data_IF_571511988438
#
_entry.id   IF_571511988438
#
_cell.length_a   1.000
_cell.length_b   1.000
_cell.length_c   1.000
_cell.angle_alpha   90.00
_cell.angle_beta   90.00
_cell.angle_gamma   90.00
#
_symmetry.space_group_name_H-M   'P 1'
#
loop_
_entity.id
_entity.type
_entity.pdbx_description
1 polymer ?
#
# COMPACT_ATOMS: atom_id res chain seq x y z
N UNK A 1 -15.76 63.33 26.91
CA UNK A 1 -17.23 64.28 26.94
C UNK A 1 -17.82 64.59 25.48
N UNK A 2 -18.35 63.32 24.44
CA UNK A 2 -19.32 63.62 23.92
C UNK A 2 -19.91 62.79 23.14
N UNK A 3 -20.88 62.35 24.17
CA UNK A 3 -22.05 61.23 23.63
C UNK A 3 -22.53 61.42 22.12
N UNK A 4 -22.90 60.24 21.66
CA UNK A 4 -24.01 60.43 20.35
C UNK A 4 -24.72 59.02 20.39
N UNK A 5 -25.77 58.95 20.54
CA UNK A 5 -26.52 57.48 20.67
C UNK A 5 -26.91 57.25 19.26
N UNK A 6 -27.12 56.47 18.32
CA UNK A 6 -27.66 55.77 16.82
C UNK A 6 -28.42 54.72 17.45
N UNK A 7 -29.89 55.12 17.71
CA UNK A 7 -30.87 53.60 17.20
C UNK A 7 -30.60 52.97 16.27
N UNK A 8 -31.07 51.72 16.41
CA UNK A 8 -32.20 50.86 15.78
C UNK A 8 -32.65 50.60 14.64
N UNK A 9 -32.12 50.21 13.42
CA UNK A 9 -33.33 49.28 12.51
C UNK A 9 -32.56 47.73 13.00
N UNK A 10 -33.39 47.16 13.57
CA UNK A 10 -34.07 45.78 13.59
C UNK A 10 -34.01 45.40 11.88
N UNK A 11 -33.17 44.65 11.58
CA UNK A 11 -33.84 43.75 10.53
C UNK A 11 -34.23 42.51 10.35
N UNK A 12 -35.52 42.53 9.89
CA UNK A 12 -36.44 40.92 10.39
C UNK A 12 -35.83 39.66 10.11
N UNK A 13 -36.07 38.72 10.84
CA UNK A 13 -35.91 37.25 10.81
C UNK A 13 -35.32 36.85 8.99
N UNK A 14 -34.51 36.60 8.42
CA UNK A 14 -33.87 35.97 7.56
C UNK A 14 -34.42 34.55 8.46
N UNK A 15 -35.57 34.02 8.34
CA UNK A 15 -36.21 32.53 8.05
C UNK A 15 -34.33 31.50 7.71
N UNK A 16 -33.92 31.24 8.13
CA UNK A 16 -32.85 30.16 7.87
C UNK A 16 -33.49 28.94 7.61
N UNK A 17 -34.29 28.74 6.29
CA UNK A 17 -34.43 27.95 6.00
C UNK A 17 -33.00 26.69 5.92
N UNK A 18 -32.86 26.40 6.85
CA UNK A 18 -31.93 25.34 6.86
C UNK A 18 -32.21 24.19 5.65
N UNK A 19 -31.49 23.60 5.48
CA UNK A 19 -31.56 22.50 4.18
C UNK A 19 -32.53 20.91 5.11
N UNK A 20 -33.44 20.45 4.35
CA UNK A 20 -34.01 19.16 5.63
C UNK A 20 -33.43 18.86 5.85
N UNK A 21 -33.77 18.45 7.31
CA UNK A 21 -32.81 17.34 7.85
C UNK A 21 -33.68 16.31 7.65
N UNK A 22 -32.63 15.39 7.29
CA UNK A 22 -32.77 14.18 6.93
C UNK A 22 -32.40 12.73 7.78
N UNK A 23 -33.43 11.81 8.60
CA UNK A 23 -32.70 10.70 9.16
C UNK A 23 -31.88 9.80 8.73
N UNK A 24 -30.98 9.49 9.64
CA UNK A 24 -30.89 8.07 8.96
C UNK A 24 -30.50 6.75 10.36
N UNK A 25 -31.27 5.94 10.18
CA UNK A 25 -31.52 5.22 11.79
C UNK A 25 -30.70 3.81 11.43
N UNK A 26 -29.59 3.63 12.45
CA UNK A 26 -28.90 2.07 12.44
C UNK A 26 -30.46 1.03 13.02
N UNK A 27 -30.34 -0.29 12.13
CA UNK A 27 -31.16 -1.18 12.58
C UNK A 27 -30.64 -1.90 13.86
N UNK A 28 -29.54 -2.35 13.50
CA UNK A 28 -28.77 -3.14 15.19
C UNK A 28 -28.90 -2.14 16.00
N UNK A 29 -28.73 -1.04 16.11
CA UNK A 29 -28.22 -0.23 17.28
C UNK A 29 -29.34 0.78 17.65
N UNK A 30 -30.32 0.91 16.90
CA UNK A 30 -31.17 1.94 16.63
C UNK A 30 -30.77 3.33 16.89
N UNK A 31 -29.70 3.52 16.85
CA UNK A 31 -28.80 4.87 16.86
C UNK A 31 -29.32 5.82 15.96
N UNK A 32 -29.47 6.73 15.57
CA UNK A 32 -30.22 7.92 14.78
C UNK A 32 -29.05 8.84 13.73
N UNK A 33 -28.53 9.08 12.96
CA UNK A 33 -28.25 9.95 12.31
C UNK A 33 -28.45 10.70 11.61
N UNK A 34 -28.40 12.32 12.03
CA UNK A 34 -28.75 13.43 11.36
C UNK A 34 -27.79 13.41 9.73
N UNK A 35 -28.41 13.79 9.09
CA UNK A 35 -27.47 13.93 7.38
C UNK A 35 -28.15 14.94 6.67
N UNK A 36 -27.34 15.76 5.92
CA UNK A 36 -27.37 16.34 4.90
C UNK A 36 -27.64 16.07 3.84
N UNK A 37 -28.82 15.71 3.29
CA UNK A 37 -29.43 15.01 1.99
C UNK A 37 -29.04 15.11 0.78
N UNK A 38 -28.46 16.17 0.72
CA UNK A 38 -27.47 16.72 -0.49
C UNK A 38 -26.07 16.71 -0.55
N UNK A 39 -25.54 16.29 0.49
CA UNK A 39 -24.13 15.39 0.54
C UNK A 39 -24.17 14.33 0.07
N UNK A 40 -25.31 13.21 1.00
CA UNK A 40 -25.48 11.70 0.65
C UNK A 40 -26.34 11.51 -0.72
N UNK A 41 -27.19 12.03 -1.07
CA UNK A 41 -27.81 12.07 -2.33
C UNK A 41 -26.26 12.30 -3.93
N UNK A 42 -25.02 12.37 -3.15
CA UNK A 42 -24.39 12.83 -4.22
C UNK A 42 -23.89 11.22 -4.82
N UNK A 43 -24.36 10.23 -3.84
CA UNK A 43 -24.01 8.62 -4.32
C UNK A 43 -25.51 8.16 -4.57
N UNK A 44 -25.09 7.21 -5.93
CA UNK A 44 -26.43 7.06 -6.49
C UNK A 44 -27.20 5.80 -5.69
N UNK A 45 -26.42 5.39 -5.12
CA UNK A 45 -27.61 3.89 -3.88
C UNK A 45 -28.30 4.96 -2.74
N UNK A 46 -27.91 6.25 -2.38
CA UNK A 46 -28.26 6.94 -1.76
C UNK A 46 -29.33 7.83 -2.18
N UNK A 47 -29.29 8.38 -3.64
CA UNK A 47 -29.79 8.91 -4.18
C UNK A 47 -31.40 8.14 -4.54
N UNK A 48 -31.05 6.92 -4.97
CA UNK A 48 -32.57 5.71 -5.24
C UNK A 48 -33.19 5.40 -3.74
N UNK A 49 -32.71 5.09 -2.80
CA UNK A 49 -32.97 5.25 -1.47
C UNK A 49 -34.32 5.84 -0.94
N UNK A 50 -33.37 7.48 -1.39
CA UNK A 50 -34.75 8.52 -1.30
C UNK A 50 -35.05 8.95 -1.52
N UNK A 51 -35.32 8.33 -3.38
CA UNK A 51 -36.30 8.64 -4.07
C UNK A 51 -38.02 7.95 -3.47
N UNK A 52 -36.82 6.18 -3.27
CA UNK A 52 -38.05 5.37 -2.72
C UNK A 52 -39.19 6.09 -1.43
N UNK A 53 -38.19 6.90 -0.54
CA UNK A 53 -39.27 7.63 0.56
C UNK A 53 -40.02 8.25 0.21
N UNK A 54 -39.74 9.34 -0.61
CA UNK A 54 -40.46 10.57 -1.27
C UNK A 54 -42.26 9.98 -2.24
N UNK A 55 -41.79 8.81 -2.24
CA UNK A 55 -43.15 8.27 -2.93
C UNK A 55 -44.56 7.66 -2.31
N UNK A 56 -44.14 7.53 -0.57
CA UNK A 56 -45.04 7.58 0.54
C UNK A 56 -45.78 8.48 0.33
N UNK A 57 -46.17 9.40 -0.13
CA UNK A 57 -46.68 10.60 0.15
C UNK A 57 -48.36 10.38 -0.45
N UNK A 58 -49.11 8.97 -0.84
CA UNK A 58 -50.14 9.49 -1.57
C UNK A 58 -51.44 9.48 -0.67
N UNK A 59 -52.10 10.82 -1.16
CA UNK A 59 -53.45 11.72 -1.21
C UNK A 59 -54.60 11.11 -0.19
N UNK A 60 -54.58 11.75 1.00
CA UNK A 60 -55.40 11.77 1.74
C UNK A 60 -55.37 12.14 3.21
N UNK A 61 -55.58 13.65 3.56
CA UNK A 61 -55.99 14.23 4.92
C UNK A 61 -54.86 13.76 6.07
N UNK A 62 -53.52 14.51 5.80
CA UNK A 62 -53.05 15.61 6.70
C UNK A 62 -51.43 15.38 6.50
N UNK A 63 -51.06 16.67 5.89
CA UNK A 63 -49.46 16.79 5.62
C UNK A 63 -48.99 16.17 7.68
N UNK A 64 -48.54 14.73 7.74
CA UNK A 64 -47.68 14.96 8.96
C UNK A 64 -46.26 14.92 8.29
N UNK A 65 -45.81 15.99 9.52
CA UNK A 65 -44.28 16.23 9.32
C UNK A 65 -43.45 14.92 9.51
N UNK A 66 -43.53 13.76 9.00
CA UNK A 66 -42.76 12.85 9.24
C UNK A 66 -41.78 12.80 8.72
N UNK A 67 -41.05 13.48 9.73
CA UNK A 67 -39.41 13.34 9.14
C UNK A 67 -38.96 12.28 8.70
N UNK A 68 -38.60 11.64 6.95
CA UNK A 68 -38.07 10.72 6.54
C UNK A 68 -37.22 10.21 6.91
N UNK A 69 -37.19 8.78 7.97
CA UNK A 69 -36.23 8.07 8.36
C UNK A 69 -36.16 6.63 7.41
N UNK A 70 -35.09 7.15 7.11
CA UNK A 70 -34.51 5.69 6.03
C UNK A 70 -33.52 4.99 7.01
N UNK A 71 -33.59 3.12 7.28
CA UNK A 71 -33.40 2.35 8.03
C UNK A 71 -32.29 1.86 7.17
N UNK A 72 -31.32 1.37 8.02
CA UNK A 72 -30.62 0.64 7.01
C UNK A 72 -29.34 -0.27 8.35
N UNK A 73 -29.57 -1.55 7.40
CA UNK A 73 -29.02 -2.59 8.06
C UNK A 73 -27.59 -2.50 8.26
N UNK A 74 -26.65 -1.66 9.00
CA UNK A 74 -25.69 -1.13 9.10
C UNK A 74 -25.37 -0.74 10.80
N UNK A 75 -24.15 -1.34 11.59
CA UNK A 75 -23.96 -0.69 12.92
C UNK A 75 -23.51 0.67 13.02
N UNK A 76 -23.96 1.22 14.00
CA UNK A 76 -23.57 2.73 14.34
C UNK A 76 -22.27 3.33 14.16
N UNK A 77 -21.34 1.83 14.33
CA UNK A 77 -19.96 2.35 13.83
C UNK A 77 -19.38 2.53 12.35
N UNK A 78 -20.81 1.41 11.68
CA UNK A 78 -20.56 1.29 10.06
C UNK A 78 -21.28 2.94 9.26
N UNK A 79 -22.10 3.24 9.80
CA UNK A 79 -23.03 4.69 8.92
C UNK A 79 -21.86 5.46 9.16
N UNK A 80 -21.34 5.88 10.89
CA UNK A 80 -20.47 7.03 11.04
C UNK A 80 -19.52 7.15 10.35
N UNK A 81 -18.57 5.68 10.07
CA UNK A 81 -17.58 5.50 8.94
C UNK A 81 -17.88 5.96 7.74
N UNK A 82 -19.46 5.57 7.49
CA UNK A 82 -19.79 6.01 5.91
C UNK A 82 -19.79 7.17 5.74
N UNK A 83 -20.67 7.67 6.35
CA UNK A 83 -21.28 9.34 6.37
C UNK A 83 -19.94 10.02 6.78
N UNK A 84 -18.71 9.89 7.44
CA UNK A 84 -17.56 10.78 7.60
C UNK A 84 -16.53 10.32 6.36
N UNK A 85 -16.56 9.46 5.07
CA UNK A 85 -16.68 9.08 4.06
C UNK A 85 -16.78 10.15 2.69
N UNK A 86 -18.39 9.91 3.08
CA UNK A 86 -19.21 10.83 1.86
C UNK A 86 -18.58 12.48 2.00
N UNK A 87 -18.74 12.67 3.94
CA UNK A 87 -18.80 14.68 3.95
C UNK A 87 -17.37 15.08 4.46
N UNK A 88 -16.71 14.15 4.53
CA UNK A 88 -15.00 14.72 4.56
C UNK A 88 -13.94 13.55 4.36
N UNK A 89 -13.83 13.08 3.07
CA UNK A 89 -13.44 12.61 2.20
C UNK A 89 -12.11 12.47 2.47
N UNK A 90 -11.55 11.26 2.75
CA UNK A 90 -9.92 11.12 3.26
C UNK A 90 -8.90 11.21 2.67
N UNK A 91 -7.99 12.25 2.15
CA UNK A 91 -7.26 13.14 1.66
C UNK A 91 -5.93 11.91 1.06
N UNK A 92 -5.76 11.63 -0.03
CA UNK A 92 -4.76 10.79 -0.54
C UNK A 92 -3.16 11.25 0.29
N UNK A 93 -2.63 9.85 0.79
CA UNK A 93 -1.46 10.09 1.31
C UNK A 93 -0.06 10.96 0.94
N UNK A 94 0.75 11.50 1.49
CA UNK A 94 1.67 12.76 0.77
C UNK A 94 2.52 11.31 0.16
N UNK A 95 3.09 12.05 -1.28
CA UNK A 95 3.86 11.32 -1.71
C UNK A 95 5.42 12.17 -1.94
N UNK A 96 6.11 11.78 -1.71
CA UNK A 96 7.85 11.81 -2.07
C UNK A 96 8.00 12.79 -3.61
N UNK A 97 7.03 12.04 -4.35
CA UNK A 97 7.36 11.99 -5.99
C UNK A 97 6.06 11.69 -6.68
N UNK A 98 5.28 13.04 -7.25
CA UNK A 98 3.94 12.36 -7.63
C UNK A 98 3.73 12.54 -8.84
N UNK A 99 5.10 12.94 -9.63
CA UNK A 99 5.60 12.79 -11.01
C UNK A 99 5.92 11.17 -11.50
N UNK A 100 6.74 10.28 -10.31
CA UNK A 100 6.96 9.47 -10.35
C UNK A 100 6.12 7.96 -11.04
N UNK A 101 6.34 7.38 -11.73
CA UNK A 101 5.70 5.84 -12.05
C UNK A 101 5.28 5.39 -11.21
N UNK A 102 6.14 5.34 -9.75
CA UNK A 102 5.13 4.85 -8.83
C UNK A 102 5.77 5.68 -7.66
N UNK A 103 4.31 5.96 -7.09
CA UNK A 103 4.63 6.92 -5.75
C UNK A 103 5.41 6.18 -4.29
N UNK A 104 5.91 7.34 -3.41
CA UNK A 104 6.77 6.48 -2.69
C UNK A 104 6.16 7.88 -1.36
N UNK A 105 5.54 7.25 -0.48
CA UNK A 105 4.61 7.59 0.42
C UNK A 105 5.59 8.04 1.46
N UNK A 106 5.44 9.41 2.01
CA UNK A 106 6.08 9.54 3.56
C UNK A 106 5.15 9.14 4.44
N UNK A 107 6.25 8.24 5.05
CA UNK A 107 5.59 7.54 6.21
C UNK A 107 5.47 8.43 7.86
N UNK A 108 4.44 9.49 7.56
CA UNK A 108 4.20 10.45 8.98
C UNK A 108 3.16 9.65 9.60
N UNK A 109 3.55 9.70 10.95
CA UNK A 109 2.93 9.37 11.51
C UNK A 109 1.01 10.30 11.47
N UNK A 110 0.07 8.96 11.54
CA UNK A 110 -1.01 10.28 11.08
C UNK A 110 -1.29 10.42 9.54
N UNK A 111 -0.86 10.46 9.19
CA UNK A 111 -1.07 10.76 7.44
C UNK A 111 -1.84 9.79 7.00
N UNK A 112 -1.51 8.21 7.04
CA UNK A 112 -2.33 7.32 6.21
C UNK A 112 -2.96 6.42 7.16
N UNK A 113 -4.06 6.18 6.51
CA UNK A 113 -5.09 5.10 7.41
C UNK A 113 -4.54 3.93 7.52
N UNK A 114 -4.73 3.33 8.62
CA UNK A 114 -4.61 1.86 9.26
C UNK A 114 -4.92 0.90 8.57
N UNK A 115 -4.14 -0.03 7.58
CA UNK A 115 -4.73 -1.06 7.00
C UNK A 115 -5.95 -2.27 7.55
N UNK A 116 -5.82 -2.16 8.71
CA UNK A 116 -7.15 -2.78 9.38
C UNK A 116 -8.61 -2.21 9.29
N UNK A 117 -8.29 -0.98 9.13
CA UNK A 117 -10.07 -0.20 8.78
C UNK A 117 -10.10 0.01 7.33
N UNK A 118 -9.24 -0.19 6.29
CA UNK A 118 -9.24 -0.09 5.08
C UNK A 118 -10.48 -0.88 4.37
N UNK A 119 -10.44 -2.23 4.83
CA UNK A 119 -11.15 -3.20 4.00
C UNK A 119 -12.57 -3.00 4.51
N UNK A 120 -13.22 -2.31 5.67
CA UNK A 120 -13.98 -2.18 5.88
C UNK A 120 -14.21 -0.85 5.17
N UNK A 121 -13.55 0.12 4.94
CA UNK A 121 -14.10 1.27 4.45
C UNK A 121 -14.66 1.24 2.96
N UNK A 122 -13.54 0.62 2.57
CA UNK A 122 -13.54 -0.46 1.18
C UNK A 122 -14.89 -0.96 1.12
N UNK A 123 -15.51 -1.61 1.46
CA UNK A 123 -16.58 -2.54 1.60
C UNK A 123 -17.61 -1.50 1.07
N UNK A 124 -17.77 -0.38 2.33
CA UNK A 124 -18.89 0.39 2.80
C UNK A 124 -19.02 1.31 1.46
N UNK A 125 -17.52 1.45 1.23
CA UNK A 125 -17.31 2.11 -0.40
C UNK A 125 -18.51 1.49 -1.40
N UNK A 126 -17.75 0.10 -1.83
CA UNK A 126 -18.29 -0.33 -2.94
C UNK A 126 -20.19 -0.69 -2.63
N UNK A 127 -20.60 -1.40 -1.88
CA UNK A 127 -21.46 -1.47 -1.18
C UNK A 127 -23.05 -0.05 -1.61
N UNK A 128 -22.46 0.90 -1.18
CA UNK A 128 -23.42 2.11 -1.30
C UNK A 128 -22.77 3.31 -2.75
N UNK A 129 -22.22 2.55 -3.29
CA UNK A 129 -21.51 2.54 -4.95
C UNK A 129 -20.87 4.70 -4.68
N UNK A 130 -19.99 5.05 -3.60
CA UNK A 130 -19.19 5.80 -3.40
C UNK A 130 -18.70 6.21 -4.38
N UNK A 131 -18.15 7.58 -4.89
CA UNK A 131 -17.40 8.28 -5.65
C UNK A 131 -16.42 7.76 -6.40
N UNK A 132 -15.91 7.55 -7.52
CA UNK A 132 -14.21 6.70 -7.90
C UNK A 132 -13.74 7.66 -6.80
N UNK A 133 -13.47 8.86 -6.76
CA UNK A 133 -12.31 9.76 -6.21
C UNK A 133 -12.19 9.22 -5.28
N UNK A 134 -13.00 8.97 -3.78
CA UNK A 134 -12.90 8.52 -2.68
C UNK A 134 -12.35 7.28 -2.65
N UNK A 135 -12.91 6.02 -3.69
CA UNK A 135 -12.38 4.72 -3.75
C UNK A 135 -10.92 5.09 -3.81
N UNK A 136 -10.59 5.54 -4.79
CA UNK A 136 -8.84 5.67 -5.65
C UNK A 136 -8.01 6.29 -4.55
N UNK A 137 -8.61 7.20 -2.87
CA UNK A 137 -7.88 7.87 -2.45
C UNK A 137 -7.87 6.68 -1.17
N UNK A 138 -8.60 5.75 -1.11
CA UNK A 138 -9.07 4.46 0.28
C UNK A 138 -7.41 3.64 -0.82
N UNK A 139 -7.53 3.09 -2.05
CA UNK A 139 -6.63 2.48 -2.70
C UNK A 139 -5.43 2.88 -2.32
N UNK A 140 -4.81 4.23 -2.42
CA UNK A 140 -3.45 5.13 -2.28
C UNK A 140 -3.18 5.02 -0.81
N UNK A 141 -4.08 4.62 0.54
CA UNK A 141 -3.88 4.52 1.70
C UNK A 141 -3.75 2.80 1.59
N UNK A 142 -4.47 2.18 1.34
CA UNK A 142 -3.92 0.64 0.83
C UNK A 142 -2.46 0.25 0.24
N UNK A 143 -2.42 1.18 -0.84
CA UNK A 143 -0.61 1.31 -1.41
C UNK A 143 0.11 1.67 -0.29
N UNK A 144 0.08 2.79 0.04
CA UNK A 144 0.63 2.98 1.52
C UNK A 144 0.75 2.39 2.89
N UNK A 145 0.23 1.50 3.02
CA UNK A 145 0.44 0.20 4.02
C UNK A 145 0.78 -0.99 3.16
N UNK A 146 1.47 -0.85 2.39
CA UNK A 146 2.12 -2.12 1.45
C UNK A 146 3.88 -2.37 2.07
N UNK A 147 4.34 -1.16 2.71
CA UNK A 147 5.84 -1.87 3.30
C UNK A 147 5.44 -1.60 4.83
N UNK A 148 4.43 -1.73 5.47
CA UNK A 148 4.05 -1.71 6.94
C UNK A 148 3.35 -2.96 7.14
N UNK A 149 2.95 -3.53 6.09
CA UNK A 149 1.77 -4.80 6.20
C UNK A 149 1.65 -5.51 5.03
N UNK A 150 2.98 -5.67 4.24
CA UNK A 150 3.01 -6.31 3.06
C UNK A 150 2.09 -7.72 3.00
N UNK A 151 1.80 -8.18 3.99
CA UNK A 151 1.45 -9.89 3.25
C UNK A 151 -0.62 -9.56 3.47
N UNK A 152 -0.88 -8.53 4.39
CA UNK A 152 -2.15 -8.10 4.51
C UNK A 152 -2.73 -7.81 3.15
N UNK A 153 -1.72 -6.58 2.28
CA UNK A 153 -2.15 -5.91 1.58
C UNK A 153 -1.85 -6.70 0.26
N UNK A 154 -1.18 -7.51 0.25
CA UNK A 154 -0.42 -8.09 -0.82
C UNK A 154 -2.04 -9.01 -1.19
N UNK A 155 -2.19 -9.75 -0.28
CA UNK A 155 -3.50 -10.53 -0.04
C UNK A 155 -5.20 -10.05 0.30
N UNK A 156 -5.01 -8.49 0.32
CA UNK A 156 -6.25 -8.17 -0.29
C UNK A 156 -6.27 -7.92 -1.33
N UNK A 157 -5.19 -7.16 -1.90
CA UNK A 157 -5.07 -6.74 -3.62
C UNK A 157 -5.15 -7.91 -4.16
N UNK A 158 -5.06 -8.80 -4.44
CA UNK A 158 -5.48 -10.02 -5.11
C UNK A 158 -6.38 -10.38 -5.28
N UNK A 159 -7.20 -10.64 -3.81
CA UNK A 159 -8.24 -10.84 -3.77
C UNK A 159 -9.32 -10.09 -4.78
N UNK A 160 -8.81 -8.68 -4.56
CA UNK A 160 -10.04 -7.35 -4.91
C UNK A 160 -9.05 -7.29 -6.37
N UNK A 161 -8.62 -7.84 -7.54
CA UNK A 161 -7.68 -7.93 -8.83
C UNK A 161 -7.27 -6.59 -8.70
N UNK A 162 -6.33 -5.48 -8.22
CA UNK A 162 -5.41 -4.76 -7.98
C UNK A 162 -4.08 -4.80 -7.84
N UNK A 163 -3.58 -5.20 -9.55
CA UNK A 163 -2.30 -5.74 -9.92
C UNK A 163 -1.72 -5.23 -9.17
N UNK A 164 -1.59 -3.50 -9.49
CA UNK A 164 -0.33 -2.61 -9.48
C UNK A 164 0.11 -2.52 -7.69
N UNK A 165 -0.97 -2.90 -6.91
CA UNK A 165 -0.93 -3.10 -5.09
C UNK A 165 -0.33 -4.14 -4.83
N UNK A 166 -0.62 -5.29 -5.50
CA UNK A 166 -0.19 -6.47 -5.30
C UNK A 166 1.16 -6.41 -5.51
N UNK A 167 1.95 -6.00 -6.92
CA UNK A 167 2.78 -5.84 -7.46
C UNK A 167 3.90 -5.34 -6.40
N UNK A 168 3.43 -4.06 -5.75
CA UNK A 168 4.13 -3.10 -4.88
C UNK A 168 4.21 -3.67 -3.85
N UNK A 169 3.06 -4.36 -2.89
CA UNK A 169 3.39 -4.85 -1.54
C UNK A 169 4.01 -6.41 -1.49
N UNK A 170 4.72 -7.13 -2.79
CA UNK A 170 5.21 -8.22 -2.97
C UNK A 170 6.36 -7.70 -3.44
N UNK A 171 6.88 -6.52 -3.29
CA UNK A 171 8.20 -6.09 -3.24
C UNK A 171 9.14 -5.94 -2.00
N UNK A 172 8.09 -5.83 -0.96
CA UNK A 172 8.48 -6.14 0.88
C UNK A 172 7.85 -7.47 1.25
N UNK A 173 7.75 -8.08 0.25
CA UNK A 173 7.30 -9.61 1.29
C UNK A 173 8.83 -10.62 0.68
N UNK A 174 9.62 -10.25 0.42
CA UNK A 174 10.97 -10.64 -0.13
C UNK A 174 11.92 -10.95 1.09
N UNK A 175 11.70 -10.18 2.20
CA UNK A 175 12.18 -10.70 4.13
C UNK A 175 11.03 -10.49 4.90
N UNK A 176 10.54 -11.65 5.61
CA UNK A 176 11.39 -12.70 5.98
C UNK A 176 11.29 -13.79 4.65
N UNK A 177 11.53 -14.79 4.62
CA UNK A 177 11.63 -15.77 3.77
C UNK A 177 9.92 -16.35 3.65
N UNK A 178 9.42 -17.08 2.63
CA UNK A 178 8.00 -17.42 2.75
C UNK A 178 7.95 -18.58 3.86
N UNK A 179 9.27 -19.58 4.31
CA UNK A 179 9.17 -20.32 5.04
C UNK A 179 9.10 -20.27 6.27
N UNK A 180 9.08 -18.87 6.81
CA UNK A 180 8.98 -18.24 8.24
C UNK A 180 7.65 -18.04 8.36
N UNK A 181 6.55 -18.03 7.47
CA UNK A 181 5.06 -17.73 8.03
C UNK A 181 4.57 -18.31 8.24
N UNK A 182 3.31 -18.66 9.61
CA UNK A 182 2.53 -19.60 9.91
C UNK A 182 2.02 -20.02 8.56
N UNK A 183 1.11 -21.31 9.16
CA UNK A 183 -0.23 -21.58 8.11
C UNK A 183 -0.96 -20.27 8.32
N UNK A 184 -1.24 -19.77 9.56
CA UNK A 184 -2.37 -18.63 9.64
C UNK A 184 -2.21 -17.64 9.09
N UNK A 185 -0.65 -17.16 8.60
CA UNK A 185 -0.54 -16.11 8.05
C UNK A 185 -0.44 -15.91 6.22
N UNK A 186 -0.41 -17.80 5.74
CA UNK A 186 -0.38 -18.10 4.45
C UNK A 186 -2.03 -17.80 4.12
N UNK A 187 -2.56 -18.14 4.94
CA UNK A 187 -4.28 -18.52 4.61
C UNK A 187 -5.04 -17.52 4.38
N UNK A 188 -4.59 -16.69 4.68
CA UNK A 188 -5.15 -14.66 4.27
C UNK A 188 -5.09 -14.84 2.75
N UNK A 189 -3.75 -15.64 2.00
CA UNK A 189 -4.35 -15.48 0.58
C UNK A 189 -4.91 -16.00 -0.29
N UNK A 190 -5.92 -15.30 -1.09
CA UNK A 190 -6.96 -15.75 -1.42
C UNK A 190 -7.18 -17.18 -2.38
N UNK A 191 -6.02 -17.16 -2.78
CA UNK A 191 -5.93 -18.41 -3.95
C UNK A 191 -4.40 -18.64 -4.21
N UNK A 192 -4.47 -19.81 -4.57
CA UNK A 192 -2.84 -21.08 -4.90
C UNK A 192 -2.01 -19.96 -5.93
N UNK A 193 -3.06 -19.77 -7.03
CA UNK A 193 -2.16 -18.46 -7.79
C UNK A 193 -1.11 -17.42 -7.01
N UNK A 194 -2.00 -16.84 -6.09
CA UNK A 194 -1.39 -15.53 -6.05
C UNK A 194 -0.34 -16.17 -4.65
N UNK A 195 -0.06 -16.92 -4.08
CA UNK A 195 1.13 -17.44 -3.34
C UNK A 195 1.94 -18.06 -4.12
N UNK A 196 1.49 -18.99 -5.11
CA UNK A 196 2.94 -19.76 -6.03
C UNK A 196 3.56 -18.58 -7.12
N UNK A 197 2.56 -17.39 -7.23
CA UNK A 197 3.33 -16.31 -7.71
C UNK A 197 4.23 -15.39 -6.75
N UNK A 198 4.40 -15.51 -5.59
CA UNK A 198 5.33 -15.17 -4.42
C UNK A 198 6.72 -15.98 -4.31
N UNK A 199 6.44 -17.32 -4.16
CA UNK A 199 7.07 -18.69 -4.39
C UNK A 199 8.44 -18.53 -5.60
N UNK A 200 7.52 -18.09 -6.94
CA UNK A 200 8.35 -17.72 -8.31
C UNK A 200 9.42 -16.57 -7.69
N UNK A 201 8.34 -15.42 -7.52
CA UNK A 201 9.42 -14.45 -6.98
C UNK A 201 10.73 -14.47 -6.28
N UNK A 202 10.54 -15.48 -5.05
CA UNK A 202 11.64 -15.40 -4.11
C UNK A 202 12.57 -17.07 -4.64
N UNK A 203 12.29 -17.63 -5.42
CA UNK A 203 13.39 -18.56 -6.19
C UNK A 203 14.11 -18.10 -7.32
N UNK A 204 12.67 -17.02 -8.23
CA UNK A 204 13.79 -16.49 -8.86
C UNK A 204 15.06 -15.52 -8.62
N UNK A 205 14.50 -14.71 -7.19
CA UNK A 205 15.72 -14.18 -7.16
C UNK A 205 16.42 -15.10 -6.52
N UNK A 206 16.41 -15.88 -5.69
CA UNK A 206 17.74 -16.71 -5.09
C UNK A 206 18.51 -17.15 -6.22
N UNK A 207 17.97 -17.42 -7.15
CA UNK A 207 18.65 -18.47 -8.29
C UNK A 207 19.42 -17.23 -9.28
N UNK A 208 18.89 -16.01 -9.78
CA UNK A 208 19.37 -15.01 -10.24
C UNK A 208 20.54 -13.87 -9.48
N UNK A 209 20.23 -13.98 -8.29
CA UNK A 209 21.50 -13.40 -6.99
C UNK A 209 22.99 -14.33 -7.19
N UNK A 210 22.34 -15.69 -6.63
CA UNK A 210 23.69 -16.79 -6.58
C UNK A 210 24.05 -16.76 -8.38
N UNK A 211 23.41 -16.65 -9.59
CA UNK A 211 24.37 -16.57 -10.63
C UNK A 211 25.53 -15.64 -10.90
N UNK A 212 24.21 -14.29 -10.28
CA UNK A 212 25.39 -12.93 -10.04
C UNK A 212 26.57 -12.88 -9.78
N UNK A 213 26.32 -13.57 -8.43
CA UNK A 213 27.74 -13.67 -7.07
C UNK A 213 28.45 -14.49 -7.77
N UNK A 214 28.13 -15.50 -8.00
CA UNK A 214 29.19 -16.58 -8.85
C UNK A 214 29.74 -16.47 -10.13
N UNK A 215 29.29 -15.77 -10.98
CA UNK A 215 29.61 -15.13 -12.09
C UNK A 215 30.16 -13.91 -11.62
N UNK A 216 30.67 -13.04 -10.70
CA UNK A 216 31.50 -12.27 -10.66
C UNK A 216 33.07 -11.97 -10.03
N UNK A 217 33.67 -11.52 -10.71
CA UNK A 217 35.15 -11.46 -10.75
C UNK A 217 35.95 -10.05 -9.91
N UNK A 218 36.45 -10.75 -8.94
CA UNK A 218 37.06 -9.45 -8.36
C UNK A 218 37.91 -8.42 -8.55
N UNK A 219 38.86 -9.02 -9.86
CA UNK A 219 39.73 -8.46 -10.74
C UNK A 219 39.26 -8.50 -12.74
N UNK A 220 38.02 -8.28 -12.95
CA UNK A 220 37.64 -8.66 -14.38
C UNK A 220 38.81 -8.10 -15.44
N UNK A 221 38.59 -9.37 -16.05
CA UNK A 221 39.81 -9.86 -17.73
C UNK A 221 41.42 -9.00 -16.66
N UNK A 222 41.58 -9.44 -15.49
CA UNK A 222 42.65 -9.01 -15.29
C UNK A 222 42.73 -6.98 -15.00
N UNK A 223 42.09 -6.53 -14.78
CA UNK A 223 41.96 -5.09 -14.66
C UNK A 223 42.04 -4.75 -12.90
N UNK A 224 43.25 -3.99 -13.00
CA UNK A 224 43.23 -3.39 -11.62
C UNK A 224 43.95 -4.23 -11.15
N UNK A 225 44.54 -5.73 -11.13
CA UNK A 225 45.22 -6.32 -9.88
C UNK A 225 46.08 -5.78 -9.55
N UNK A 226 46.42 -6.11 -8.29
CA UNK A 226 47.55 -5.99 -7.50
C UNK A 226 48.71 -6.78 -8.01
N UNK A 227 50.13 -6.69 -7.87
CA UNK A 227 50.92 -7.65 -8.44
C UNK A 227 51.17 -8.36 -7.01
N UNK A 228 50.94 -7.62 -6.32
CA UNK A 228 51.65 -8.62 -5.03
C UNK A 228 50.53 -9.19 -4.47
N UNK A 229 49.11 -9.05 -4.32
CA UNK A 229 47.95 -9.06 -3.40
C UNK A 229 46.99 -10.20 -4.12
N UNK A 230 47.20 -10.42 -5.76
CA UNK A 230 46.07 -10.85 -6.65
C UNK A 230 45.60 -12.42 -6.00
N UNK A 231 46.66 -12.86 -5.57
CA UNK A 231 46.54 -14.45 -5.58
C UNK A 231 45.07 -14.53 -3.83
N UNK A 232 45.90 -14.00 -2.94
CA UNK A 232 44.93 -13.84 -1.76
C UNK A 232 44.04 -13.32 -1.85
N UNK A 233 43.95 -12.12 -2.56
CA UNK A 233 42.43 -11.39 -2.74
C UNK A 233 41.57 -11.88 -3.38
N UNK A 234 41.86 -12.67 -4.59
CA UNK A 234 41.15 -13.53 -5.22
C UNK A 234 40.87 -14.66 -4.50
N UNK A 235 41.54 -15.60 -3.50
CA UNK A 235 41.30 -16.75 -2.75
C UNK A 235 40.01 -16.22 -1.41
N UNK A 236 40.29 -15.07 -0.92
CA UNK A 236 39.35 -14.14 -0.29
C UNK A 236 38.29 -14.04 -0.63
N UNK A 237 37.75 -13.52 -2.27
CA UNK A 237 37.08 -13.16 -3.07
C UNK A 237 35.97 -14.48 -3.30
N UNK A 238 36.78 -15.74 -4.01
CA UNK A 238 36.17 -16.61 -3.80
C UNK A 238 35.33 -17.45 -2.71
N UNK A 239 36.22 -17.58 -1.57
CA UNK A 239 35.82 -18.40 -0.18
C UNK A 239 34.48 -17.50 0.30
N UNK A 240 34.19 -15.99 0.43
CA UNK A 240 33.39 -15.50 0.68
C UNK A 240 32.59 -15.79 -0.40
N UNK A 241 32.39 -15.65 -1.28
CA UNK A 241 31.73 -15.53 -2.51
C UNK A 241 30.78 -17.44 -2.44
N UNK A 242 31.86 -18.45 -2.77
CA UNK A 242 31.08 -19.94 -2.32
C UNK A 242 30.37 -19.63 -0.92
N UNK A 243 30.49 -19.33 -0.03
CA UNK A 243 30.43 -19.47 1.51
C UNK A 243 28.83 -18.62 1.35
N UNK A 244 28.34 -17.72 0.54
CA UNK A 244 27.60 -16.67 0.64
C UNK A 244 26.40 -17.50 -0.34
N UNK A 245 26.69 -18.15 -1.69
CA UNK A 245 25.97 -18.64 -2.55
C UNK A 245 25.44 -19.56 -1.89
N UNK A 246 25.74 -20.21 -0.69
CA UNK A 246 24.75 -21.36 -0.04
C UNK A 246 23.80 -20.39 0.86
N UNK A 247 24.05 -19.75 1.45
CA UNK A 247 22.79 -18.78 1.98
C UNK A 247 22.10 -17.45 1.83
N UNK A 248 22.10 -17.87 0.37
CA UNK A 248 21.20 -16.97 -0.36
C UNK A 248 19.47 -16.86 -0.17
N UNK A 249 19.67 -16.22 0.25
CA UNK A 249 17.91 -15.50 0.42
C UNK A 249 16.91 -14.39 -0.74
N UNK A 250 16.05 -14.35 -0.58
CA UNK A 250 15.20 -13.29 -2.14
C UNK A 250 15.73 -12.05 -1.59
N UNK A 251 16.18 -11.65 -0.54
CA UNK A 251 16.20 -10.26 0.06
C UNK A 251 17.78 -9.88 0.74
N UNK A 252 18.72 -10.88 0.46
CA UNK A 252 20.16 -10.92 0.82
C UNK A 252 20.90 -9.90 -0.18
N UNK A 253 21.58 -8.82 0.58
CA UNK A 253 22.38 -7.85 0.06
C UNK A 253 23.57 -8.40 0.34
N UNK A 254 23.94 -8.87 -1.19
CA UNK A 254 25.30 -9.70 -1.61
C UNK A 254 26.32 -8.56 -1.26
N UNK A 255 25.72 -7.35 -2.09
CA UNK A 255 27.22 -6.47 -2.05
C UNK A 255 27.31 -5.85 -0.84
N UNK A 256 26.56 -5.67 0.09
CA UNK A 256 26.84 -5.41 1.78
C UNK A 256 27.32 -6.33 2.18
N UNK A 257 27.28 -7.71 2.18
CA UNK A 257 28.15 -8.83 2.50
C UNK A 257 29.46 -9.20 2.08
N UNK A 258 29.92 -8.81 0.75
CA UNK A 258 30.97 -9.00 0.21
C UNK A 258 31.91 -7.62 0.38
N UNK A 259 31.46 -6.52 0.64
CA UNK A 259 31.85 -5.43 1.32
C UNK A 259 32.48 -5.66 2.91
N UNK A 260 32.44 -6.43 3.72
CA UNK A 260 32.92 -7.44 5.03
C UNK A 260 34.45 -7.46 4.37
N UNK A 261 34.48 -7.72 3.58
CA UNK A 261 36.29 -8.19 3.17
C UNK A 261 37.04 -6.74 2.84
N UNK A 262 36.45 -5.64 2.92
CA UNK A 262 36.94 -3.84 3.53
C UNK A 262 38.62 -3.94 4.36
N UNK A 263 37.59 -4.52 5.15
CA UNK A 263 38.37 -4.94 6.41
C UNK A 263 40.20 -5.55 6.06
N UNK A 264 39.77 -7.00 5.62
CA UNK A 264 40.90 -7.48 5.36
C UNK A 264 41.89 -7.07 4.27
N UNK A 265 41.40 -6.21 3.03
CA UNK A 265 42.16 -5.66 1.93
C UNK A 265 42.48 -4.58 1.84
N UNK A 266 42.15 -3.55 3.43
CA UNK A 266 42.13 -2.69 4.01
C UNK A 266 44.28 -2.15 3.77
N UNK A 267 45.00 -3.20 4.23
CA UNK A 267 46.28 -2.70 3.80
C UNK A 267 46.86 -2.28 2.37
N UNK A 268 46.15 -2.74 1.26
CA UNK A 268 46.76 -2.40 0.35
C UNK A 268 45.57 -1.50 -0.48
N UNK A 269 45.56 0.04 -0.91
CA UNK A 269 44.65 0.37 -1.49
C UNK A 269 44.54 0.16 -3.21
N UNK A 270 45.32 -0.46 -3.75
CA UNK A 270 44.59 -1.28 -4.94
C UNK A 270 43.83 -2.53 -5.40
N UNK A 271 44.08 -3.33 -4.10
CA UNK A 271 42.73 -4.14 -3.56
C UNK A 271 41.57 -4.15 -2.80
N UNK A 272 41.75 -2.67 -2.01
CA UNK A 272 40.62 -1.70 -1.60
C UNK A 272 39.84 -1.57 -2.74
N UNK A 273 40.68 -0.94 -3.42
CA UNK A 273 39.78 -0.21 -4.99
C UNK A 273 39.23 -1.34 -5.75
N UNK A 274 40.07 -2.20 -5.96
CA UNK A 274 39.34 -3.31 -6.86
C UNK A 274 38.33 -3.92 -6.25
N UNK A 275 38.10 -4.52 -4.74
CA UNK A 275 37.07 -5.01 -3.94
C UNK A 275 35.90 -3.77 -3.93
N UNK A 276 36.08 -2.27 -4.03
CA UNK A 276 34.68 -1.64 -4.20
C UNK A 276 34.32 -1.55 -5.42
N UNK A 277 35.05 -1.55 -6.57
CA UNK A 277 34.76 -1.85 -7.68
C UNK A 277 34.02 -2.93 -7.91
N UNK A 278 34.29 -4.35 -7.69
CA UNK A 278 33.91 -5.39 -7.69
C UNK A 278 32.62 -5.12 -7.21
N UNK A 279 32.36 -4.52 -5.78
CA UNK A 279 31.49 -4.49 -4.98
C UNK A 279 30.21 -3.73 -5.75
N UNK A 280 30.80 -2.39 -5.95
CA UNK A 280 29.81 -1.84 -6.50
C UNK A 280 29.21 -2.34 -7.99
N UNK A 281 29.66 -3.05 -8.65
CA UNK A 281 29.33 -3.48 -9.75
C UNK A 281 28.05 -5.22 -9.68
N UNK A 282 28.33 -5.90 -8.33
CA UNK A 282 27.81 -6.54 -7.70
C UNK A 282 26.36 -6.01 -7.19
N UNK A 283 26.53 -4.67 -6.39
CA UNK A 283 25.34 -4.00 -6.15
C UNK A 283 24.25 -3.59 -7.21
N UNK A 284 24.92 -2.89 -8.20
CA UNK A 284 23.78 -2.88 -9.63
C UNK A 284 23.35 -4.06 -10.16
N UNK A 285 24.03 -4.96 -10.30
CA UNK A 285 23.52 -6.30 -11.35
C UNK A 285 22.26 -6.77 -10.26
N UNK A 286 22.73 -6.97 -9.15
CA UNK A 286 21.71 -7.44 -8.07
C UNK A 286 20.25 -6.34 -7.74
N UNK A 287 20.60 -5.10 -8.27
CA UNK A 287 19.46 -4.12 -7.99
C UNK A 287 18.62 -4.05 -9.00
N UNK A 288 18.39 -4.90 -10.18
CA UNK A 288 18.16 -5.38 -11.87
C UNK A 288 17.34 -6.74 -11.59
N UNK A 289 17.63 -7.41 -10.44
CA UNK A 289 16.90 -8.47 -10.11
C UNK A 289 15.40 -8.22 -9.91
N UNK A 290 14.56 -8.77 -10.60
CA UNK A 290 12.75 -8.63 -10.31
C UNK A 290 12.57 -8.49 -8.97
N UNK A 291 12.15 -7.52 -8.22
CA UNK A 291 11.70 -7.09 -6.98
C UNK A 291 10.16 -7.58 -6.75
N UNK A 292 9.06 -7.60 -7.99
CA UNK A 292 7.80 -7.88 -7.73
C UNK A 292 7.48 -8.89 -8.63
N UNK A 293 6.31 -9.48 -8.31
CA UNK A 293 5.61 -10.67 -9.09
C UNK A 293 5.50 -10.85 -10.41
N UNK A 294 5.11 -9.17 -11.14
CA UNK A 294 5.08 -8.86 -12.63
C UNK A 294 6.22 -8.73 -13.62
N UNK A 295 7.49 -8.69 -12.84
CA UNK A 295 9.21 -8.66 -13.33
C UNK A 295 9.69 -10.32 -13.41
N UNK A 296 8.89 -11.39 -12.48
CA UNK A 296 9.41 -12.45 -13.14
C UNK A 296 9.12 -13.08 -14.17
N UNK A 297 10.54 -13.61 -15.11
CA UNK A 297 10.06 -13.88 -16.53
C UNK A 297 9.29 -15.68 -16.69
N UNK A 298 8.48 -15.44 -17.51
CA UNK A 298 7.93 -16.79 -17.94
C UNK A 298 9.10 -18.13 -18.06
N UNK A 299 9.09 -19.34 -17.34
CA UNK A 299 9.75 -20.49 -18.34
C UNK A 299 11.46 -20.32 -16.94
N UNK A 300 11.77 -19.21 -16.90
CA UNK A 300 13.10 -19.18 -15.74
C UNK A 300 13.63 -20.62 -15.52
N UNK A 301 12.78 -21.05 -14.71
CA UNK A 301 13.13 -22.45 -14.33
C UNK A 301 13.49 -23.60 -15.32
N UNK A 302 13.66 -23.48 -16.70
CA UNK A 302 14.13 -23.85 -17.86
C UNK A 302 15.42 -23.67 -17.69
N UNK A 303 16.31 -23.10 -17.25
CA UNK A 303 17.85 -22.74 -17.17
C UNK A 303 18.29 -23.10 -15.76
N UNK A 304 17.34 -23.62 -14.78
CA UNK A 304 18.10 -24.00 -13.34
C UNK A 304 17.78 -25.19 -13.21
N UNK A 305 17.66 -25.85 -13.87
CA UNK A 305 17.94 -27.84 -14.59
C UNK A 305 19.00 -27.68 -15.01
#
# INVERSE_FOLDING_TARGET
MTSENISGTSYADSSTCGPPKFHVRSLPDGTEFQVNRYVIETCEVFRNMFACCDHGVGDNDKPRPHEAVLHLDETEHALATLFRLIQEPPEPPPTENPDGARPRFKLHAGSIIPFPVLPSMLHLADKYGLPETIICSLHLHVQANASINPLPVYAYATAHNLPKIAAEASAHLLHPPLSSYTKEDIQIIPTVTAYHELLRLHEYRKYKLRDILLNEDIFPHGYGTCPVHKQWATQLWEQKRVYLATQIEAATDIAGEMHDLAAQLSSCPLCQKALTAAVDMLQYKCRRVARTVDYVPQGYWLDAI
#
